data_IF_687311552503
#
_entry.id   IF_687311552503
#
_cell.length_a   1.000
_cell.length_b   1.000
_cell.length_c   1.000
_cell.angle_alpha   90.00
_cell.angle_beta   90.00
_cell.angle_gamma   90.00
#
_symmetry.space_group_name_H-M   'P 1'
#
loop_
_entity.id
_entity.type
_entity.pdbx_description
1 polymer ?
#
# COMPACT_ATOMS: atom_id res chain seq x y z
N UNK A 1 64.44 0.82 29.29
CA UNK A 1 63.83 -0.14 29.16
C UNK A 1 62.11 1.37 28.08
N UNK A 2 61.93 0.96 27.22
CA UNK A 2 60.94 1.74 26.51
C UNK A 2 59.99 1.09 26.59
N UNK A 3 58.64 1.35 27.21
CA UNK A 3 57.19 0.06 26.99
C UNK A 3 57.08 1.25 26.42
N UNK A 4 56.63 0.13 25.17
CA UNK A 4 55.50 0.64 23.85
C UNK A 4 53.89 0.08 24.42
N UNK A 5 53.23 1.16 24.49
CA UNK A 5 51.42 0.71 24.71
C UNK A 5 50.78 0.55 23.12
N UNK A 6 50.23 -0.47 23.41
CA UNK A 6 50.01 -0.89 21.79
C UNK A 6 48.14 -0.54 22.51
N UNK A 7 47.75 0.04 21.47
CA UNK A 7 46.42 0.39 21.55
C UNK A 7 45.82 -0.24 20.54
N UNK A 8 44.67 -0.94 21.24
CA UNK A 8 43.37 -2.61 19.89
C UNK A 8 42.74 -1.01 19.68
N UNK A 9 42.66 -0.73 18.31
CA UNK A 9 41.27 -0.24 17.66
C UNK A 9 40.35 -1.49 17.71
N UNK A 10 39.12 -1.10 18.56
CA UNK A 10 38.14 -2.20 18.34
C UNK A 10 37.19 -1.67 17.55
N UNK A 11 37.28 -1.95 16.15
CA UNK A 11 36.00 -2.42 15.40
C UNK A 11 34.70 -2.76 15.75
N UNK A 12 33.84 -1.77 16.23
CA UNK A 12 32.24 -2.01 16.55
C UNK A 12 31.55 -2.27 14.82
N UNK A 13 31.65 -3.66 14.34
CA UNK A 13 30.75 -3.74 13.36
C UNK A 13 29.40 -3.41 13.68
N UNK A 14 28.92 -2.19 13.44
CA UNK A 14 27.03 -2.02 13.64
C UNK A 14 26.71 -3.20 12.02
N UNK A 15 25.91 -4.23 12.81
CA UNK A 15 25.37 -4.90 11.78
C UNK A 15 24.27 -4.36 11.49
N UNK A 16 23.94 -3.92 10.40
CA UNK A 16 22.67 -3.44 10.03
C UNK A 16 21.80 -4.54 9.76
N UNK A 17 20.84 -4.40 10.74
CA UNK A 17 19.75 -5.61 10.41
C UNK A 17 19.21 -5.15 9.18
N UNK A 18 19.11 -5.71 7.94
CA UNK A 18 18.16 -5.97 6.89
C UNK A 18 16.67 -6.73 7.00
N UNK A 19 16.08 -5.56 7.82
CA UNK A 19 14.96 -6.79 8.07
C UNK A 19 14.24 -7.41 6.78
N UNK A 20 14.16 -8.43 6.85
CA UNK A 20 14.20 -9.17 5.48
C UNK A 20 12.77 -8.90 5.09
N UNK A 21 12.39 -8.26 3.81
CA UNK A 21 10.82 -7.70 3.55
C UNK A 21 9.71 -8.38 2.85
N UNK A 22 10.00 -9.83 2.97
CA UNK A 22 9.22 -11.36 2.56
C UNK A 22 8.84 -12.33 3.64
N UNK A 23 8.43 -11.53 4.39
CA UNK A 23 7.17 -12.36 5.50
C UNK A 23 6.18 -12.79 4.46
N UNK A 24 5.85 -14.37 4.13
CA UNK A 24 5.59 -15.12 3.69
C UNK A 24 3.71 -14.82 3.78
N UNK A 25 2.89 -13.69 3.03
CA UNK A 25 1.79 -13.45 2.82
C UNK A 25 1.08 -14.51 2.29
N UNK A 26 0.87 -16.05 2.64
CA UNK A 26 -0.02 -16.53 1.47
C UNK A 26 -1.40 -16.27 1.52
N UNK A 27 -2.38 -16.25 0.02
CA UNK A 27 -2.84 -15.67 -0.17
C UNK A 27 -3.99 -16.79 0.54
N UNK A 28 -4.66 -16.62 0.93
CA UNK A 28 -6.31 -17.01 1.96
C UNK A 28 -7.57 -17.24 1.33
N UNK A 29 -7.74 -16.41 0.16
CA UNK A 29 -9.13 -16.33 -0.72
C UNK A 29 -8.72 -16.42 -1.96
N UNK A 30 -8.10 -16.09 -2.36
CA UNK A 30 -7.81 -16.42 -3.69
C UNK A 30 -6.71 -17.45 -4.33
N UNK A 31 -6.68 -18.08 -5.17
CA UNK A 31 -5.59 -18.95 -5.91
C UNK A 31 -4.72 -17.90 -6.81
N UNK A 32 -3.56 -17.02 -6.52
CA UNK A 32 -3.08 -16.05 -7.78
C UNK A 32 -2.67 -17.13 -9.19
N UNK A 33 -3.00 -16.47 -10.18
CA UNK A 33 -2.66 -17.08 -11.48
C UNK A 33 -2.01 -16.45 -12.17
N UNK A 34 -2.17 -15.43 -13.54
CA UNK A 34 -0.96 -15.09 -14.10
C UNK A 34 -0.65 -13.63 -13.50
N UNK A 35 0.63 -13.30 -13.18
CA UNK A 35 1.26 -11.85 -13.46
C UNK A 35 0.69 -10.76 -14.21
N UNK A 36 -0.52 -9.76 -13.78
CA UNK A 36 -0.48 -8.77 -14.55
C UNK A 36 0.15 -7.38 -14.14
N UNK A 37 1.13 -7.66 -13.15
CA UNK A 37 1.86 -6.34 -13.19
C UNK A 37 2.44 -7.06 -11.96
N UNK A 38 4.31 -6.86 -12.56
CA UNK A 38 5.42 -7.04 -11.13
C UNK A 38 6.01 -5.50 -11.54
N UNK A 39 6.25 -4.54 -10.66
CA UNK A 39 6.92 -3.40 -10.27
C UNK A 39 7.35 -3.23 -8.87
N UNK A 40 9.02 -2.99 -9.68
CA UNK A 40 9.99 -2.95 -8.41
C UNK A 40 10.78 -1.53 -8.13
N UNK A 41 10.09 -0.82 -9.06
CA UNK A 41 10.09 0.56 -9.79
C UNK A 41 11.51 1.15 -10.13
N UNK A 42 12.45 0.44 -10.36
CA UNK A 42 13.98 -0.16 -10.76
C UNK A 42 13.97 1.17 -12.19
N UNK A 43 13.02 2.20 -12.37
CA UNK A 43 13.74 3.67 -13.27
C UNK A 43 13.46 4.72 -12.55
N UNK A 44 13.85 5.85 -13.55
CA UNK A 44 13.21 7.23 -12.86
C UNK A 44 12.46 7.65 -12.88
N UNK A 45 11.26 7.32 -13.32
CA UNK A 45 10.19 8.02 -13.07
C UNK A 45 8.61 7.00 -12.94
N UNK A 46 7.59 7.28 -12.84
CA UNK A 46 6.21 6.12 -12.14
C UNK A 46 6.27 5.51 -14.09
N UNK A 47 6.33 6.29 -14.95
CA UNK A 47 5.91 5.30 -16.44
C UNK A 47 4.12 5.05 -16.62
N UNK A 48 4.99 4.61 -17.97
CA UNK A 48 3.32 4.09 -18.64
C UNK A 48 2.19 3.16 -17.76
N UNK A 49 1.11 3.50 -17.17
CA UNK A 49 -0.04 3.05 -16.46
C UNK A 49 -0.03 3.39 -15.01
N UNK A 50 1.09 4.95 -14.68
CA UNK A 50 0.91 5.27 -13.56
C UNK A 50 0.15 7.05 -13.75
N UNK A 51 -0.41 7.32 -13.15
CA UNK A 51 -1.08 8.56 -13.52
C UNK A 51 -1.15 9.76 -11.68
N UNK A 52 -0.51 10.49 -12.02
CA UNK A 52 -0.56 11.08 -10.53
C UNK A 52 -1.53 12.61 -10.63
N UNK A 53 -2.54 12.34 -10.19
CA UNK A 53 -3.66 13.20 -10.11
C UNK A 53 -3.69 14.65 -9.26
N UNK A 54 -3.36 14.39 -8.04
CA UNK A 54 -2.81 14.85 -6.77
C UNK A 54 -1.30 14.85 -6.08
N UNK A 55 -0.90 15.84 -5.51
CA UNK A 55 0.04 15.45 -4.96
C UNK A 55 1.40 15.51 -5.87
N UNK A 56 2.92 15.11 -5.01
CA UNK A 56 4.07 14.70 -5.62
C UNK A 56 4.48 13.59 -5.82
N UNK A 57 4.25 12.82 -6.81
CA UNK A 57 4.53 10.94 -6.85
C UNK A 57 5.84 11.19 -7.94
N UNK A 58 7.08 10.47 -7.68
CA UNK A 58 8.25 10.61 -8.24
C UNK A 58 8.81 8.66 -7.72
N UNK A 59 9.82 8.59 -8.53
CA UNK A 59 10.50 7.51 -8.03
C UNK A 59 11.70 8.11 -7.02
N UNK A 60 12.85 7.57 -6.09
CA UNK A 60 13.76 7.96 -5.69
C UNK A 60 14.34 6.69 -4.95
N UNK A 61 15.95 6.34 -5.45
CA UNK A 61 16.43 5.42 -4.99
C UNK A 61 15.77 3.93 -5.50
N UNK A 62 14.90 3.80 -6.50
CA UNK A 62 14.13 2.71 -6.66
C UNK A 62 12.92 2.37 -6.16
N UNK A 63 12.67 3.61 -5.61
CA UNK A 63 11.34 3.02 -4.41
C UNK A 63 9.85 5.01 -5.20
N UNK A 64 8.77 4.63 -5.57
CA UNK A 64 7.78 5.12 -5.52
C UNK A 64 7.09 6.04 -4.15
N UNK A 65 7.77 7.54 -4.24
CA UNK A 65 7.53 8.29 -3.06
C UNK A 65 6.40 9.13 -3.14
N UNK A 66 4.98 9.14 -2.32
CA UNK A 66 4.39 10.62 -2.84
C UNK A 66 4.18 11.57 -1.64
N UNK A 67 4.13 12.70 -1.76
CA UNK A 67 3.95 13.90 -0.68
C UNK A 67 2.60 14.54 -1.53
N UNK A 68 1.95 14.71 -0.49
CA UNK A 68 0.99 16.31 -0.44
C UNK A 68 1.70 17.39 -1.04
N UNK A 69 0.80 17.87 -1.61
CA UNK A 69 1.11 19.44 -2.25
C UNK A 69 -0.16 20.64 -1.15
N UNK A 70 0.47 21.23 -0.56
CA UNK A 70 -0.24 22.43 0.21
C UNK A 70 -1.36 22.94 -1.27
N UNK A 71 -0.44 23.61 -2.49
CA UNK A 71 -1.34 24.22 -3.11
C UNK A 71 -2.58 23.31 -3.70
N UNK A 72 -2.37 22.19 -3.55
CA UNK A 72 -3.30 20.95 -4.00
C UNK A 72 -5.04 20.91 -3.29
N UNK A 73 -4.57 21.35 -2.36
CA UNK A 73 -5.68 21.29 -0.84
C UNK A 73 -6.43 20.16 -0.88
N UNK A 74 -5.38 18.77 -1.02
CA UNK A 74 -6.07 17.65 -1.14
C UNK A 74 -5.21 16.53 -0.79
N UNK A 75 -5.50 15.52 -0.32
CA UNK A 75 -4.51 14.34 -0.16
C UNK A 75 -3.90 14.00 -1.82
N UNK A 76 -2.46 14.13 -1.27
CA UNK A 76 -2.12 12.68 -2.70
C UNK A 76 -2.64 11.96 -3.26
N UNK A 77 -2.57 11.96 -4.66
CA UNK A 77 -3.40 10.44 -5.60
C UNK A 77 -2.58 10.21 -6.59
N UNK A 78 -2.60 8.71 -6.83
CA UNK A 78 -1.54 7.86 -7.72
C UNK A 78 -2.68 6.59 -8.37
N UNK A 79 -2.73 7.24 -9.04
CA UNK A 79 -3.65 5.85 -10.15
C UNK A 79 -2.57 5.14 -10.64
N UNK A 80 -3.20 3.29 -10.95
CA UNK A 80 -2.21 2.40 -11.27
C UNK A 80 -3.53 2.05 -12.20
N UNK A 81 -3.33 2.29 -14.04
CA UNK A 81 -4.49 2.07 -14.62
C UNK A 81 -4.24 1.02 -15.33
N UNK A 82 -4.70 0.07 -14.31
CA UNK A 82 -4.43 -1.53 -14.44
C UNK A 82 -6.07 -1.77 -14.24
N UNK A 83 -6.76 -2.41 -15.01
CA UNK A 83 -8.20 -2.95 -15.19
C UNK A 83 -8.28 -3.89 -14.42
N UNK A 84 -9.19 -4.61 -13.69
CA UNK A 84 -8.85 -5.83 -12.88
C UNK A 84 -10.78 -6.09 -12.42
N UNK A 85 -11.30 -7.18 -12.56
CA UNK A 85 -12.50 -7.58 -11.60
C UNK A 85 -11.88 -8.25 -10.18
N UNK A 86 -11.42 -8.96 -9.98
CA UNK A 86 -10.88 -10.32 -9.30
C UNK A 86 -8.79 -10.04 -9.32
N UNK A 87 -8.42 -10.04 -8.23
CA UNK A 87 -7.19 -10.06 -7.96
C UNK A 87 -6.78 -10.19 -7.00
N UNK A 88 -5.12 -10.53 -6.80
CA UNK A 88 -4.43 -10.29 -5.21
C UNK A 88 -2.88 -9.48 -5.68
N UNK A 89 -3.24 -8.28 -4.98
CA UNK A 89 -2.55 -7.25 -5.04
C UNK A 89 -1.28 -7.29 -3.77
N UNK A 90 -0.16 -7.37 -3.76
CA UNK A 90 0.80 -7.21 -2.59
C UNK A 90 1.88 -6.03 -3.02
N UNK A 91 2.09 -5.06 -1.83
CA UNK A 91 3.35 -4.18 -2.02
C UNK A 91 3.64 -4.29 -0.35
N UNK A 92 5.11 -3.34 -0.36
CA UNK A 92 5.73 -2.95 0.57
C UNK A 92 5.54 -1.62 0.69
N UNK A 93 5.28 -1.01 1.68
CA UNK A 93 4.82 0.66 1.75
C UNK A 93 5.69 0.99 3.77
N UNK A 94 6.16 1.98 3.80
CA UNK A 94 6.54 2.49 4.51
C UNK A 94 6.04 4.26 4.77
N UNK A 95 5.46 4.58 5.51
CA UNK A 95 5.08 6.04 5.99
C UNK A 95 6.25 7.23 6.82
N UNK A 96 6.54 8.31 6.51
CA UNK A 96 7.19 8.68 7.29
C UNK A 96 6.84 10.48 7.78
N UNK A 97 7.54 11.23 8.56
CA UNK A 97 7.13 12.22 8.84
C UNK A 97 5.42 12.48 9.61
N UNK A 98 4.90 13.27 9.18
CA UNK A 98 3.47 13.59 9.81
C UNK A 98 2.27 12.98 9.18
N UNK A 99 2.75 11.75 8.12
CA UNK A 99 2.12 11.59 7.48
C UNK A 99 1.38 10.57 8.16
N UNK A 100 0.15 10.77 8.47
CA UNK A 100 -1.12 9.85 9.13
C UNK A 100 -1.77 8.78 8.39
N UNK A 101 -1.14 8.13 7.49
CA UNK A 101 -1.62 6.79 7.21
C UNK A 101 -1.81 7.09 5.27
N UNK A 102 -2.61 5.82 5.00
CA UNK A 102 -2.77 6.10 3.44
C UNK A 102 -3.79 5.09 3.36
N UNK A 103 -4.46 5.50 1.96
CA UNK A 103 -5.67 4.47 1.47
C UNK A 103 -5.33 3.96 0.19
N UNK A 104 -5.40 2.43 0.32
CA UNK A 104 -5.50 1.69 -1.12
C UNK A 104 -7.29 1.55 -1.38
N UNK A 105 -6.88 2.36 -2.70
CA UNK A 105 -8.64 2.26 -2.62
C UNK A 105 -8.87 1.52 -4.23
N UNK A 106 -9.84 1.14 -4.69
CA UNK A 106 -10.35 0.91 -6.12
C UNK A 106 -11.69 1.99 -6.18
N UNK A 107 -11.86 2.18 -7.60
CA UNK A 107 -12.93 2.79 -8.15
C UNK A 107 -13.96 1.74 -8.87
N UNK A 108 -15.09 1.69 -9.44
CA UNK A 108 -15.90 1.32 -10.37
C UNK A 108 -16.16 2.26 -11.67
N UNK A 109 -16.55 2.01 -12.58
CA UNK A 109 -17.17 3.11 -13.58
C UNK A 109 -17.56 4.27 -13.51
N UNK A 110 -18.48 4.28 -12.22
CA UNK A 110 -19.16 5.53 -11.59
C UNK A 110 -18.72 6.40 -10.63
N UNK A 111 -17.27 5.56 -10.27
CA UNK A 111 -16.64 6.67 -9.31
C UNK A 111 -15.99 5.54 -7.93
N UNK A 112 -15.72 6.25 -6.85
CA UNK A 112 -14.86 5.07 -5.79
C UNK A 112 -16.27 4.14 -5.26
N UNK A 113 -15.02 2.97 -5.29
CA UNK A 113 -15.70 1.58 -4.86
C UNK A 113 -15.45 1.83 -3.43
N UNK A 114 -14.60 1.26 -2.66
CA UNK A 114 -14.08 0.78 -1.70
C UNK A 114 -12.27 0.90 -1.43
N UNK A 115 -12.30 1.18 0.18
CA UNK A 115 -10.74 1.19 0.26
C UNK A 115 -10.46 0.24 1.56
N UNK A 116 -9.11 -0.01 1.24
CA UNK A 116 -8.21 -0.60 2.42
C UNK A 116 -7.84 0.90 3.08
N UNK A 117 -7.61 1.13 4.16
CA UNK A 117 -7.07 2.57 4.92
C UNK A 117 -6.15 1.36 6.00
N UNK A 118 -4.94 1.75 5.97
CA UNK A 118 -3.66 1.85 6.38
C UNK A 118 -3.28 3.41 7.56
N UNK A 119 -3.56 3.26 8.96
CA UNK A 119 -3.38 4.02 9.48
C UNK A 119 -2.59 3.79 11.36
N UNK A 120 -1.69 4.78 11.32
CA UNK A 120 -1.15 4.01 12.81
C UNK A 120 -1.23 3.34 13.73
N UNK A 121 -2.69 3.26 13.77
CA UNK A 121 -3.56 2.75 14.69
C UNK A 121 -4.08 1.47 14.34
N UNK A 122 -4.27 1.06 13.09
CA UNK A 122 -4.64 -0.51 12.51
C UNK A 122 -5.02 -0.33 10.91
N UNK A 123 -5.81 -1.73 10.33
CA UNK A 123 -6.11 -1.37 9.13
C UNK A 123 -7.85 -1.65 9.45
N UNK A 124 -8.38 -0.79 8.48
CA UNK A 124 -9.71 -0.70 8.37
C UNK A 124 -10.28 -0.83 6.48
N UNK A 125 -11.48 -1.75 6.47
CA UNK A 125 -11.95 -1.74 5.14
C UNK A 125 -13.33 -1.21 5.24
N UNK A 126 -13.69 -0.61 4.31
CA UNK A 126 -15.19 0.19 3.68
C UNK A 126 -15.11 0.63 2.61
N UNK A 127 -16.62 0.42 1.99
CA UNK A 127 -17.29 0.69 0.65
C UNK A 127 -16.92 2.62 0.85
N UNK A 128 -17.24 2.74 -0.06
CA UNK A 128 -17.03 4.45 -0.45
C UNK A 128 -18.98 4.73 -0.67
N UNK A 129 -18.76 6.01 0.35
CA UNK A 129 -20.12 6.49 -0.48
C UNK A 129 -20.10 6.36 -2.10
N UNK A 130 -21.11 6.99 -2.46
CA UNK A 130 -21.45 7.42 -3.95
C UNK A 130 -21.51 8.85 -3.60
N UNK A 131 -21.26 9.90 -4.80
CA UNK A 131 -21.49 11.14 -4.96
C UNK A 131 -22.53 11.37 -5.32
N UNK A 132 -22.85 10.77 -6.32
CA UNK A 132 -24.17 10.87 -7.03
C UNK A 132 -25.29 10.34 -6.85
N UNK A 133 -25.35 9.19 -6.00
CA UNK A 133 -26.57 8.91 -5.57
C UNK A 133 -26.64 8.15 -3.97
N UNK A 134 -27.03 10.12 -3.05
CA UNK A 134 -26.48 10.23 -1.83
C UNK A 134 -27.54 8.89 -1.12
N UNK A 135 -28.12 7.93 -1.46
CA UNK A 135 -28.76 6.96 -0.34
C UNK A 135 -27.19 5.90 -0.36
N UNK A 136 -25.91 6.34 -1.32
CA UNK A 136 -25.50 4.78 -1.09
C UNK A 136 -24.56 5.33 -0.32
N UNK A 137 -24.53 4.86 1.17
CA UNK A 137 -23.77 5.30 2.23
C UNK A 137 -22.18 4.39 1.97
N UNK A 138 -21.27 5.02 2.98
CA UNK A 138 -19.97 4.26 3.13
C UNK A 138 -20.72 3.65 4.49
N UNK A 139 -19.86 2.35 4.04
CA UNK A 139 -19.82 1.18 4.98
C UNK A 139 -18.87 0.14 5.21
N UNK A 140 -18.77 -0.12 7.05
CA UNK A 140 -17.67 -0.54 7.27
C UNK A 140 -17.57 -2.15 6.80
N UNK A 141 -16.72 -2.66 6.24
CA UNK A 141 -16.71 -4.32 5.76
C UNK A 141 -16.10 -4.95 6.97
N UNK A 142 -14.82 -4.35 7.81
CA UNK A 142 -14.14 -4.40 8.88
C UNK A 142 -12.81 -3.92 9.17
N UNK A 143 -12.52 -4.27 10.66
CA UNK A 143 -11.18 -3.30 10.97
C UNK A 143 -10.15 -4.24 11.96
N UNK A 144 -9.12 -4.03 11.56
CA UNK A 144 -8.31 -4.51 12.97
C UNK A 144 -7.16 -3.80 13.60
N UNK A 145 -7.29 -3.65 14.84
CA UNK A 145 -6.48 -2.79 15.73
C UNK A 145 -4.91 -3.34 15.88
N UNK A 146 -3.59 -2.20 15.30
CA UNK A 146 -2.56 -2.43 15.77
C UNK A 146 -1.97 -1.21 15.44
N UNK A 147 -0.56 -1.27 15.31
CA UNK A 147 0.47 -0.41 15.29
C UNK A 147 1.02 -0.40 14.24
N UNK A 148 1.78 0.58 13.42
CA UNK A 148 2.36 0.96 12.40
C UNK A 148 3.48 2.25 12.42
N UNK A 149 4.44 1.94 12.80
CA UNK A 149 5.63 2.98 13.30
C UNK A 149 6.08 3.64 12.01
N UNK A 150 6.66 4.79 12.28
CA UNK A 150 6.87 5.67 10.97
C UNK A 150 8.54 5.19 10.63
N UNK A 151 8.95 5.37 9.51
CA UNK A 151 10.03 4.95 9.59
C UNK A 151 10.12 3.48 9.30
N UNK A 152 9.58 2.44 9.21
CA UNK A 152 9.38 1.04 9.26
C UNK A 152 8.53 0.74 7.74
N UNK A 153 9.37 -0.17 7.56
CA UNK A 153 8.70 -1.04 6.24
C UNK A 153 7.83 -1.81 6.60
N UNK A 154 6.72 -2.15 5.69
CA UNK A 154 5.60 -3.14 5.77
C UNK A 154 4.99 -3.51 4.68
N UNK A 155 4.35 -4.69 4.43
CA UNK A 155 3.93 -5.48 3.12
C UNK A 155 2.12 -5.46 3.50
N UNK A 156 1.59 -4.99 2.43
CA UNK A 156 0.08 -5.11 2.87
C UNK A 156 0.02 -6.05 1.57
N UNK A 157 -0.83 -7.33 1.91
CA UNK A 157 -1.67 -7.93 0.86
C UNK A 157 -3.15 -7.34 0.79
N UNK A 158 -3.71 -7.26 -0.43
CA UNK A 158 -4.75 -7.45 -0.81
C UNK A 158 -5.93 -7.99 -1.49
N UNK A 159 -6.32 -9.08 -1.46
CA UNK A 159 -7.50 -10.09 -2.01
C UNK A 159 -8.83 -9.91 -1.87
N UNK A 160 -9.50 -10.23 -3.45
CA UNK A 160 -10.09 -9.50 -3.98
C UNK A 160 -10.97 -10.94 -4.95
N UNK A 161 -11.92 -11.24 -4.57
CA UNK A 161 -12.94 -12.40 -5.35
C UNK A 161 -14.28 -11.99 -5.18
N UNK A 162 -15.06 -12.11 -6.24
CA UNK A 162 -16.57 -11.65 -6.29
C UNK A 162 -17.16 -10.14 -5.20
N UNK A 163 -17.90 -10.90 -4.43
CA UNK A 163 -18.23 -9.76 -3.49
C UNK A 163 -17.18 -9.44 -2.28
N UNK A 164 -16.19 -10.39 -1.88
CA UNK A 164 -15.33 -10.92 -0.89
C UNK A 164 -14.25 -9.95 -0.97
N UNK A 165 -13.24 -9.25 0.13
CA UNK A 165 -12.19 -8.72 0.37
C UNK A 165 -11.32 -9.62 1.45
N UNK A 166 -10.21 -9.70 1.39
CA UNK A 166 -9.24 -9.86 2.69
C UNK A 166 -7.97 -9.05 2.26
N UNK A 167 -7.72 -8.41 3.33
CA UNK A 167 -6.40 -7.31 3.58
C UNK A 167 -5.73 -7.90 4.85
N UNK A 168 -4.47 -7.92 4.45
CA UNK A 168 -3.94 -8.29 5.65
C UNK A 168 -2.46 -7.41 5.17
N UNK A 169 -1.06 -8.13 6.95
CA UNK A 169 -0.17 -7.20 6.77
C UNK A 169 1.36 -8.40 7.27
N UNK A 170 2.07 -7.99 7.19
CA UNK A 170 3.24 -8.67 7.79
C UNK A 170 3.52 -8.61 8.98
N UNK A 171 3.11 -7.03 9.60
CA UNK A 171 3.11 -7.23 11.31
C UNK A 171 1.72 -8.18 11.93
N UNK A 172 0.90 -9.15 11.09
CA UNK A 172 -0.03 -9.85 11.45
C UNK A 172 -1.36 -9.32 11.51
N UNK A 173 -1.52 -7.88 11.29
CA UNK A 173 -3.17 -8.03 11.53
C UNK A 173 -3.75 -8.43 9.82
N UNK A 174 -4.95 -8.90 9.76
CA UNK A 174 -6.20 -9.62 9.43
C UNK A 174 -7.56 -8.76 9.15
N UNK A 175 -8.02 -8.32 8.18
CA UNK A 175 -9.41 -8.10 8.11
C UNK A 175 -10.02 -8.87 6.55
N UNK A 176 -11.00 -9.56 6.93
CA UNK A 176 -12.08 -9.81 5.92
C UNK A 176 -13.59 -9.76 5.90
N UNK A 177 -13.96 -9.95 5.31
CA UNK A 177 -15.46 -9.93 4.87
C UNK A 177 -15.95 -9.40 3.44
N UNK A 178 -17.35 -9.18 3.65
CA UNK A 178 -17.58 -9.12 2.16
C UNK A 178 -18.74 -7.85 1.84
N UNK A 179 -19.34 -7.45 0.95
CA UNK A 179 -19.93 -6.54 0.54
C UNK A 179 -20.22 -6.53 -1.02
N UNK A 180 -21.72 -6.64 -0.96
CA UNK A 180 -22.37 -6.84 -2.97
C UNK A 180 -21.50 -5.77 -3.99
N UNK A 181 -21.53 -4.81 -3.59
CA UNK A 181 -20.62 -3.54 -4.52
C UNK A 181 -19.63 -4.01 -4.85
N UNK A 182 -18.74 -4.99 -3.93
CA UNK A 182 -17.55 -5.30 -4.41
C UNK A 182 -17.15 -6.30 -5.82
N UNK A 183 -18.06 -6.81 -6.23
CA UNK A 183 -18.03 -7.50 -7.23
C UNK A 183 -18.91 -6.78 -8.73
N UNK A 184 -17.33 -6.33 -9.11
CA UNK A 184 -17.61 -5.41 -9.84
C UNK A 184 -16.89 -4.70 -10.76
N UNK A 185 -16.24 -4.60 -12.25
CA UNK A 185 -15.02 -4.47 -12.88
C UNK A 185 -14.33 -3.29 -11.91
N UNK A 186 -13.43 -2.83 -11.92
CA UNK A 186 -12.67 -1.63 -11.24
C UNK A 186 -11.90 -1.45 -12.53
N UNK A 187 -11.88 0.11 -13.00
CA UNK A 187 -10.97 0.59 -14.02
C UNK A 187 -9.36 0.93 -13.30
N UNK A 188 -8.63 0.76 -12.20
CA UNK A 188 -7.65 1.03 -11.72
C UNK A 188 -7.26 0.61 -10.48
N UNK A 189 -6.59 0.89 -9.48
CA UNK A 189 -6.15 0.76 -8.40
C UNK A 189 -5.35 2.14 -8.33
N UNK A 190 -5.82 2.39 -6.62
CA UNK A 190 -5.51 4.28 -6.42
C UNK A 190 -4.93 4.24 -5.00
N UNK A 191 -3.87 4.92 -4.89
CA UNK A 191 -3.02 4.70 -3.81
C UNK A 191 -3.30 6.39 -3.83
N UNK A 192 -3.87 6.52 -2.14
CA UNK A 192 -4.20 8.18 -1.76
C UNK A 192 -3.48 8.28 -0.74
N UNK A 193 -2.80 9.47 -0.14
CA UNK A 193 -1.99 9.76 1.10
C UNK A 193 -1.92 11.14 1.77
N UNK A 194 -2.20 11.15 2.81
CA UNK A 194 -1.61 12.24 3.57
C UNK A 194 -0.82 12.93 4.77
N UNK A 195 0.14 13.60 4.19
CA UNK A 195 1.45 14.29 5.20
C UNK A 195 2.45 14.03 4.28
N UNK A 196 3.49 13.98 4.61
CA UNK A 196 5.40 14.46 4.26
C UNK A 196 5.42 13.28 3.25
N UNK A 197 5.47 11.87 3.28
CA UNK A 197 5.91 11.13 2.94
C UNK A 197 5.38 9.68 3.10
N UNK A 198 4.76 9.07 1.91
CA UNK A 198 4.84 7.61 1.45
C UNK A 198 5.62 7.15 0.62
N UNK A 199 6.81 5.90 0.84
CA UNK A 199 6.89 4.95 0.00
C UNK A 199 6.35 3.72 -0.37
N UNK A 200 6.47 3.41 -1.74
CA UNK A 200 5.69 2.29 -1.76
C UNK A 200 6.61 1.75 -2.95
N UNK A 201 7.14 0.03 -2.66
CA UNK A 201 7.91 -0.68 -3.15
C UNK A 201 6.94 -2.07 -3.70
N UNK A 202 8.44 -2.99 -4.15
CA UNK A 202 8.03 -4.49 -4.96
C UNK A 202 6.34 -4.41 -4.89
N UNK A 203 5.52 -3.57 -5.71
CA UNK A 203 4.08 -3.98 -6.14
C UNK A 203 4.08 -5.08 -7.12
N UNK A 204 3.12 -5.93 -6.46
CA UNK A 204 3.03 -6.92 -7.75
C UNK A 204 1.57 -6.81 -8.08
N UNK A 205 0.63 -7.64 -8.94
CA UNK A 205 -0.40 -7.85 -9.17
C UNK A 205 -0.80 -9.22 -9.83
N UNK A 206 -1.38 -10.06 -9.24
CA UNK A 206 -1.79 -11.41 -10.19
C UNK A 206 -3.39 -11.39 -9.93
N UNK A 207 -3.62 -11.83 -11.69
CA UNK A 207 -5.06 -12.31 -11.54
C UNK A 207 -5.32 -13.33 -10.73
N UNK A 208 -6.59 -13.84 -10.48
CA UNK A 208 -7.37 -15.31 -9.86
C UNK A 208 -8.40 -16.13 -10.58
N UNK A 209 -8.35 -17.16 -10.21
CA UNK A 209 -9.19 -18.01 -10.58
C UNK A 209 -10.44 -18.59 -9.58
#
# INVERSE_FOLDING_TARGET
MKTILSIGLLSVLCATCVADKNTDLSPVLAKPTDVLLDDNFDRPEPGNGWAGVKGDWRIVDGILVGKELPTDKHAAVLNCQKKNRNSVVRFSFKFDGSTTGFNFSLNHEKGHLFRVIVAPTGLTVRTDKDKKDISVKSELIGQAKGRFESGQWYTLQVEMIGDKVVAMTDNGLKVSGQHARLDTDKPNYRFVMKGESLSIDDLKIWGVK
#
